data_IF_232356100791
#
_entry.id   IF_232356100791
#
_cell.length_a   1.000
_cell.length_b   1.000
_cell.length_c   1.000
_cell.angle_alpha   90.00
_cell.angle_beta   90.00
_cell.angle_gamma   90.00
#
_symmetry.space_group_name_H-M   'P 1'
#
loop_
_entity.id
_entity.type
_entity.pdbx_description
1 polymer ?
#
# COMPACT_ATOMS: atom_id res chain seq x y z
N UNK A 1 -58.98 -13.14 -20.69
CA UNK A 1 -58.85 -12.43 -20.16
C UNK A 1 -57.88 -12.48 -19.42
N UNK A 2 -57.00 -11.10 -18.99
CA UNK A 2 -56.10 -11.04 -18.21
C UNK A 2 -56.16 -10.65 -17.08
N UNK A 3 -54.62 -10.93 -15.89
CA UNK A 3 -54.85 -11.34 -14.37
C UNK A 3 -53.49 -10.82 -14.11
N UNK A 4 -53.70 -9.60 -13.17
CA UNK A 4 -52.25 -8.95 -12.70
C UNK A 4 -52.13 -9.66 -11.21
N UNK A 5 -50.89 -10.67 -10.90
CA UNK A 5 -50.67 -11.01 -9.57
C UNK A 5 -50.14 -9.97 -8.81
N UNK A 6 -50.11 -10.38 -7.79
CA UNK A 6 -49.25 -9.52 -6.27
C UNK A 6 -47.24 -9.51 -6.59
N UNK A 7 -47.13 -10.32 -7.35
CA UNK A 7 -45.40 -10.87 -7.73
C UNK A 7 -45.29 -10.24 -9.02
N UNK A 8 -46.03 -9.41 -9.74
CA UNK A 8 -46.02 -8.66 -11.06
C UNK A 8 -45.86 -9.48 -12.12
N UNK A 9 -46.33 -10.54 -12.23
CA UNK A 9 -46.63 -11.63 -13.03
C UNK A 9 -47.92 -11.19 -13.73
N UNK A 10 -48.63 -11.46 -15.14
CA UNK A 10 -49.55 -11.08 -16.09
C UNK A 10 -50.14 -12.40 -16.74
N UNK A 11 -51.15 -12.74 -16.49
CA UNK A 11 -51.63 -14.54 -16.28
C UNK A 11 -52.95 -14.03 -17.86
N UNK A 12 -52.46 -14.50 -18.66
CA UNK A 12 -53.79 -14.39 -19.75
C UNK A 12 -53.94 -15.93 -19.78
N UNK A 13 -55.52 -15.73 -19.90
CA UNK A 13 -56.40 -16.97 -20.67
C UNK A 13 -57.91 -17.29 -20.31
N UNK A 14 -58.16 -17.88 -20.54
CA UNK A 14 -60.00 -18.13 -20.50
C UNK A 14 -60.38 -18.68 -19.67
N UNK A 15 -61.37 -17.89 -18.82
CA UNK A 15 -62.20 -17.71 -17.35
C UNK A 15 -62.98 -18.89 -17.51
N UNK A 16 -62.34 -20.18 -16.55
CA UNK A 16 -63.82 -21.21 -16.34
C UNK A 16 -64.42 -21.36 -15.34
N UNK A 17 -64.35 -20.95 -14.16
CA UNK A 17 -64.97 -20.66 -13.16
C UNK A 17 -63.81 -19.64 -12.15
N UNK A 18 -64.84 -19.41 -10.81
CA UNK A 18 -64.62 -18.59 -10.10
C UNK A 18 -65.38 -18.57 -8.81
N UNK A 19 -64.82 -17.65 -7.54
CA UNK A 19 -65.86 -18.04 -6.60
C UNK A 19 -65.64 -16.75 -5.95
N UNK A 20 -66.40 -16.44 -4.95
CA UNK A 20 -66.50 -15.04 -3.92
C UNK A 20 -65.03 -14.73 -3.37
N UNK A 21 -64.65 -15.15 -2.89
CA UNK A 21 -63.21 -14.98 -2.71
C UNK A 21 -61.72 -14.77 -3.74
N UNK A 22 -62.45 -14.50 -4.87
CA UNK A 22 -61.58 -14.41 -6.11
C UNK A 22 -60.43 -15.63 -6.66
N UNK A 23 -60.93 -16.56 -6.05
CA UNK A 23 -59.87 -18.26 -6.50
C UNK A 23 -60.15 -18.15 -8.18
N UNK A 24 -59.52 -18.25 -9.05
CA UNK A 24 -59.85 -18.21 -10.48
C UNK A 24 -59.11 -19.65 -10.98
N UNK A 25 -59.85 -20.09 -11.91
CA UNK A 25 -59.44 -21.29 -12.51
C UNK A 25 -59.31 -20.74 -14.23
N UNK A 26 -58.01 -20.08 -15.11
CA UNK A 26 -57.75 -20.03 -16.06
C UNK A 26 -57.49 -21.71 -17.09
N UNK A 27 -58.06 -21.97 -18.22
CA UNK A 27 -57.73 -22.50 -18.98
C UNK A 27 -56.76 -22.03 -20.38
N UNK A 28 -56.55 -22.76 -20.91
CA UNK A 28 -55.09 -22.26 -22.09
C UNK A 28 -54.25 -20.90 -21.55
N UNK A 29 -53.91 -20.30 -20.59
CA UNK A 29 -53.37 -19.72 -19.49
C UNK A 29 -51.88 -19.52 -20.20
N UNK A 30 -51.65 -18.73 -20.64
CA UNK A 30 -50.19 -17.91 -20.64
C UNK A 30 -49.41 -17.21 -19.73
N UNK A 31 -48.24 -17.10 -19.67
CA UNK A 31 -47.68 -15.42 -19.02
C UNK A 31 -47.07 -15.12 -19.99
N UNK A 32 -47.96 -13.89 -19.62
CA UNK A 32 -47.22 -12.60 -20.64
C UNK A 32 -46.27 -12.03 -19.78
N UNK A 33 -44.90 -11.85 -20.77
CA UNK A 33 -43.38 -11.09 -20.00
C UNK A 33 -43.87 -10.20 -21.17
N UNK A 34 -43.68 -8.82 -20.61
CA UNK A 34 -43.20 -7.55 -21.75
C UNK A 34 -42.29 -6.78 -21.29
N UNK A 35 -41.49 -6.39 -22.30
CA UNK A 35 -39.67 -5.59 -21.74
C UNK A 35 -39.67 -4.36 -23.31
N UNK A 36 -40.39 -3.32 -22.84
CA UNK A 36 -40.07 -2.28 -23.42
C UNK A 36 -41.44 -2.78 -25.05
N UNK A 37 -40.99 -2.53 -25.96
CA UNK A 37 -41.75 -2.49 -27.25
C UNK A 37 -41.79 -4.04 -27.25
N UNK A 38 -41.34 -5.03 -26.64
CA UNK A 38 -41.12 -6.52 -27.08
C UNK A 38 -42.24 -7.00 -25.93
N UNK A 39 -42.72 -8.31 -26.27
CA UNK A 39 -43.27 -9.80 -25.32
C UNK A 39 -43.01 -10.81 -25.37
N UNK A 40 -43.30 -11.67 -24.68
CA UNK A 40 -43.10 -13.00 -24.92
C UNK A 40 -43.94 -13.91 -23.83
N UNK A 41 -44.68 -15.20 -24.71
CA UNK A 41 -45.67 -15.70 -23.33
C UNK A 41 -45.09 -17.01 -23.60
N UNK A 42 -45.06 -17.36 -22.13
CA UNK A 42 -44.60 -18.62 -21.65
C UNK A 42 -46.12 -19.91 -21.24
N UNK A 43 -46.52 -20.45 -22.38
CA UNK A 43 -47.51 -21.72 -21.73
C UNK A 43 -47.69 -21.75 -20.29
N UNK A 44 -48.92 -22.06 -19.63
CA UNK A 44 -48.97 -22.53 -18.35
C UNK A 44 -50.47 -23.84 -18.51
N UNK A 45 -51.27 -23.59 -19.37
CA UNK A 45 -52.08 -24.68 -19.82
C UNK A 45 -53.30 -24.39 -18.65
N UNK A 46 -53.51 -25.31 -17.73
CA UNK A 46 -54.41 -25.15 -16.36
C UNK A 46 -54.07 -24.51 -15.43
N UNK A 47 -54.11 -23.53 -15.43
CA UNK A 47 -54.16 -22.51 -14.01
C UNK A 47 -54.50 -22.51 -13.10
N UNK A 48 -54.51 -22.38 -11.84
CA UNK A 48 -55.53 -22.24 -10.43
C UNK A 48 -54.79 -21.03 -9.85
N UNK A 49 -55.37 -19.56 -9.32
CA UNK A 49 -54.79 -18.91 -9.04
C UNK A 49 -55.62 -18.77 -7.84
N UNK A 50 -55.17 -18.52 -6.75
CA UNK A 50 -55.51 -17.66 -5.19
C UNK A 50 -56.07 -16.35 -5.03
N UNK A 51 -56.82 -16.24 -4.63
CA UNK A 51 -57.47 -14.77 -4.70
C UNK A 51 -56.94 -13.47 -4.27
N UNK A 52 -55.96 -13.85 -2.55
CA UNK A 52 -55.07 -12.85 -2.52
C UNK A 52 -54.14 -12.39 -3.01
N UNK A 53 -53.67 -13.47 -4.24
CA UNK A 53 -53.00 -12.66 -5.29
C UNK A 53 -53.23 -12.24 -6.19
N UNK A 54 -54.26 -11.77 -6.59
CA UNK A 54 -54.68 -11.09 -7.15
C UNK A 54 -54.86 -9.57 -7.45
N UNK A 55 -54.07 -8.92 -7.89
CA UNK A 55 -54.21 -6.97 -7.65
C UNK A 55 -55.26 -6.83 -8.50
N UNK A 56 -55.67 -7.29 -9.87
CA UNK A 56 -56.62 -7.02 -10.97
C UNK A 56 -56.99 -7.72 -12.25
N UNK A 57 -58.08 -7.99 -12.34
CA UNK A 57 -58.38 -9.04 -13.57
C UNK A 57 -59.59 -7.81 -14.62
N UNK A 58 -59.20 -8.13 -15.63
CA UNK A 58 -59.88 -7.71 -16.67
C UNK A 58 -60.43 -8.45 -18.30
N UNK A 59 -61.37 -8.19 -18.95
CA UNK A 59 -61.58 -8.78 -19.88
C UNK A 59 -60.37 -8.01 -20.81
N UNK A 60 -59.93 -9.07 -22.17
CA UNK A 60 -59.20 -8.62 -22.87
C UNK A 60 -59.76 -8.44 -24.69
N UNK A 61 -60.16 -7.03 -24.95
CA UNK A 61 -60.67 -6.79 -26.02
C UNK A 61 -59.49 -7.11 -26.97
N UNK A 62 -59.57 -8.37 -27.94
CA UNK A 62 -58.68 -8.71 -29.34
C UNK A 62 -58.43 -7.80 -30.17
N UNK A 63 -59.39 -6.82 -30.12
CA UNK A 63 -59.40 -5.94 -32.18
C UNK A 63 -58.55 -4.92 -31.42
N UNK A 64 -58.46 -4.97 -29.97
CA UNK A 64 -57.36 -3.72 -29.60
C UNK A 64 -56.26 -4.06 -29.42
N UNK A 65 -55.27 -5.32 -29.14
CA UNK A 65 -54.73 -5.86 -29.09
C UNK A 65 -53.65 -5.81 -30.28
N UNK A 66 -54.36 -5.89 -31.26
CA UNK A 66 -53.87 -6.27 -32.62
C UNK A 66 -53.50 -4.67 -33.19
N UNK A 67 -53.93 -3.83 -32.69
CA UNK A 67 -53.54 -2.15 -32.97
C UNK A 67 -52.15 -1.67 -32.10
N UNK A 68 -51.77 -2.59 -31.18
CA UNK A 68 -50.57 -1.87 -29.93
C UNK A 68 -49.45 -2.56 -30.72
N UNK A 69 -48.66 -2.12 -31.09
CA UNK A 69 -47.49 -2.23 -31.51
C UNK A 69 -46.35 -2.76 -31.24
N UNK A 70 -47.06 -3.71 -29.91
CA UNK A 70 -45.76 -4.95 -29.18
C UNK A 70 -45.30 -6.02 -30.33
N UNK A 71 -43.76 -6.47 -30.32
CA UNK A 71 -43.71 -7.26 -31.24
C UNK A 71 -43.24 -8.75 -30.05
N UNK A 72 -43.91 -9.69 -30.75
CA UNK A 72 -43.55 -11.15 -30.37
C UNK A 72 -41.78 -11.01 -30.45
N UNK A 73 -41.22 -11.61 -29.24
CA UNK A 73 -39.54 -11.58 -29.34
C UNK A 73 -39.47 -13.42 -28.47
N UNK A 74 -37.83 -14.32 -28.32
CA UNK A 74 -37.99 -15.16 -28.12
C UNK A 74 -37.97 -14.66 -26.66
N UNK A 75 -38.34 -15.71 -25.58
CA UNK A 75 -38.80 -15.56 -24.22
C UNK A 75 -37.32 -15.63 -23.37
N UNK A 76 -36.14 -15.89 -23.62
CA UNK A 76 -34.46 -15.94 -22.84
C UNK A 76 -34.41 -14.23 -23.42
N UNK A 77 -34.89 -13.33 -24.34
CA UNK A 77 -34.54 -12.27 -24.51
C UNK A 77 -35.01 -11.00 -24.18
N UNK A 78 -36.55 -11.33 -23.99
CA UNK A 78 -37.39 -10.70 -23.00
C UNK A 78 -37.18 -10.82 -21.75
N UNK A 79 -36.80 -11.61 -21.03
CA UNK A 79 -36.51 -12.12 -19.52
C UNK A 79 -35.14 -10.95 -19.41
N UNK A 80 -34.02 -11.22 -20.65
CA UNK A 80 -32.85 -11.03 -19.96
C UNK A 80 -33.55 -9.09 -20.06
N UNK A 81 -34.33 -8.38 -21.15
CA UNK A 81 -34.41 -7.00 -21.07
C UNK A 81 -35.21 -6.43 -19.87
N UNK A 82 -36.02 -7.55 -19.47
CA UNK A 82 -36.87 -7.21 -18.11
C UNK A 82 -36.21 -7.09 -16.54
N UNK A 83 -35.59 -8.45 -16.90
CA UNK A 83 -34.18 -8.58 -15.78
C UNK A 83 -33.47 -7.09 -15.64
N UNK A 84 -32.70 -6.19 -16.94
CA UNK A 84 -31.94 -5.13 -16.84
C UNK A 84 -33.42 -4.15 -16.37
N UNK A 85 -34.41 -4.23 -16.80
CA UNK A 85 -35.25 -3.22 -16.39
C UNK A 85 -35.28 -2.85 -14.95
N UNK A 86 -35.38 -4.10 -14.47
CA UNK A 86 -36.05 -4.07 -12.91
C UNK A 86 -35.08 -3.85 -12.25
N UNK A 87 -33.99 -4.19 -12.52
CA UNK A 87 -32.65 -3.74 -11.72
C UNK A 87 -32.48 -2.21 -11.67
N UNK A 88 -33.11 -1.70 -12.90
CA UNK A 88 -32.52 -0.01 -13.15
C UNK A 88 -33.58 0.31 -12.21
N UNK A 89 -34.81 -0.17 -12.28
CA UNK A 89 -36.13 0.55 -11.68
C UNK A 89 -35.85 0.43 -10.35
N UNK A 90 -35.63 -1.05 -9.79
CA UNK A 90 -34.69 -1.02 -8.07
C UNK A 90 -33.54 -0.24 -8.29
N UNK A 91 -32.83 0.33 -8.51
CA UNK A 91 -31.82 1.53 -8.26
C UNK A 91 -32.08 2.78 -8.48
N UNK A 92 -33.69 3.34 -9.21
CA UNK A 92 -33.97 4.60 -9.31
C UNK A 92 -34.77 4.98 -7.58
N UNK A 93 -35.36 3.56 -7.65
CA UNK A 93 -36.48 3.41 -6.97
C UNK A 93 -35.05 3.76 -5.14
N UNK A 94 -34.34 2.76 -4.70
CA UNK A 94 -33.72 3.26 -4.03
C UNK A 94 -33.09 4.67 -3.80
N UNK A 95 -32.49 5.19 -4.82
CA UNK A 95 -32.58 6.67 -4.82
C UNK A 95 -33.22 7.37 -4.50
N UNK A 96 -34.77 7.26 -5.01
CA UNK A 96 -35.68 8.08 -4.42
C UNK A 96 -35.92 7.94 -3.20
N UNK A 97 -36.44 6.68 -2.93
CA UNK A 97 -36.58 6.37 -1.43
C UNK A 97 -36.01 6.88 -0.68
N UNK A 98 -34.64 7.37 -0.89
CA UNK A 98 -33.52 7.23 0.12
C UNK A 98 -34.04 9.18 0.27
N UNK A 99 -33.92 9.93 -1.21
CA UNK A 99 -34.30 10.76 -0.98
C UNK A 99 -35.76 11.33 -0.42
N UNK A 100 -37.19 10.67 -0.34
CA UNK A 100 -38.33 10.59 0.06
C UNK A 100 -38.13 10.89 1.65
N UNK A 101 -36.99 9.58 2.61
CA UNK A 101 -37.07 9.54 3.72
C UNK A 101 -36.13 10.65 4.61
N UNK A 102 -35.23 10.98 3.65
CA UNK A 102 -34.47 12.67 4.21
C UNK A 102 -35.99 13.63 4.25
N UNK A 103 -36.81 13.60 3.24
CA UNK A 103 -37.55 14.77 3.75
C UNK A 103 -38.86 14.15 4.27
N UNK A 104 -38.54 13.24 5.19
CA UNK A 104 -39.60 12.57 6.11
C UNK A 104 -40.89 11.60 5.87
N UNK A 105 -40.71 11.30 4.75
CA UNK A 105 -42.28 10.71 3.63
C UNK A 105 -41.67 9.17 4.23
N UNK A 106 -42.75 8.47 4.14
CA UNK A 106 -42.27 6.79 4.75
C UNK A 106 -42.19 5.98 3.14
N UNK A 107 -41.12 5.38 3.34
CA UNK A 107 -41.06 4.44 1.76
C UNK A 107 -40.93 3.06 2.00
N UNK A 108 -41.75 2.51 3.16
CA UNK A 108 -41.75 1.00 3.62
C UNK A 108 -42.93 0.21 2.46
N UNK A 109 -42.53 -0.65 1.78
CA UNK A 109 -43.19 -1.47 1.04
C UNK A 109 -43.40 -2.73 1.69
N UNK A 110 -44.62 -3.38 1.36
CA UNK A 110 -45.05 -4.49 2.09
C UNK A 110 -44.52 -5.56 1.57
N UNK A 111 -43.79 -6.72 2.07
CA UNK A 111 -42.99 -7.84 1.39
C UNK A 111 -44.33 -8.45 0.71
N UNK A 112 -44.07 -9.03 -0.82
CA UNK A 112 -44.80 -9.39 -1.61
C UNK A 112 -45.34 -8.53 -2.67
N UNK A 113 -45.19 -7.43 -2.07
CA UNK A 113 -45.53 -6.41 -2.98
C UNK A 113 -45.07 -5.75 -4.13
N UNK A 114 -44.69 -6.32 -5.29
CA UNK A 114 -44.01 -5.78 -6.45
C UNK A 114 -44.69 -5.12 -6.71
N UNK A 115 -44.48 -3.85 -7.35
CA UNK A 115 -44.78 -2.93 -8.30
C UNK A 115 -45.39 -3.85 -9.60
N UNK A 116 -47.01 -3.77 -10.21
CA UNK A 116 -47.25 -4.41 -11.10
C UNK A 116 -46.59 -4.48 -12.48
N UNK A 117 -45.77 -3.37 -13.10
CA UNK A 117 -44.80 -2.91 -13.73
C UNK A 117 -43.22 -4.12 -13.85
N UNK A 118 -43.16 -4.37 -12.40
CA UNK A 118 -42.16 -5.09 -12.26
C UNK A 118 -42.20 -7.20 -12.60
N UNK A 119 -41.37 -7.54 -13.09
CA UNK A 119 -41.55 -8.62 -13.34
C UNK A 119 -41.23 -9.82 -12.10
N UNK A 120 -42.11 -10.13 -11.83
CA UNK A 120 -42.09 -11.20 -10.90
C UNK A 120 -41.42 -12.81 -11.08
N UNK A 121 -40.11 -12.66 -11.38
CA UNK A 121 -39.21 -13.87 -11.49
C UNK A 121 -39.16 -14.30 -10.16
N UNK A 122 -39.27 -15.07 -9.36
CA UNK A 122 -38.68 -15.68 -8.20
C UNK A 122 -37.40 -15.40 -8.56
N UNK A 123 -36.59 -14.60 -7.81
CA UNK A 123 -35.42 -15.03 -8.36
C UNK A 123 -34.85 -16.41 -8.41
N UNK A 124 -34.70 -16.70 -9.75
CA UNK A 124 -34.24 -18.19 -9.92
C UNK A 124 -32.73 -17.91 -9.19
N UNK A 125 -32.15 -19.28 -8.55
CA UNK A 125 -31.20 -19.19 -8.26
C UNK A 125 -29.68 -18.20 -8.46
N UNK A 126 -29.85 -18.28 -9.92
CA UNK A 126 -29.04 -17.07 -10.02
C UNK A 126 -29.37 -15.71 -10.22
N UNK A 127 -30.12 -15.10 -9.08
CA UNK A 127 -29.86 -13.63 -8.81
C UNK A 127 -29.13 -13.58 -6.88
N UNK A 128 -29.60 -14.82 -6.40
CA UNK A 128 -28.44 -15.00 -5.14
C UNK A 128 -27.37 -14.88 -5.74
N UNK A 129 -27.00 -15.85 -7.00
CA UNK A 129 -25.45 -16.20 -7.45
C UNK A 129 -25.55 -15.22 -8.35
N UNK A 130 -25.59 -14.38 -9.19
CA UNK A 130 -25.32 -13.04 -9.83
C UNK A 130 -25.35 -11.81 -8.81
N UNK A 131 -25.72 -11.98 -7.62
CA UNK A 131 -25.44 -11.28 -6.54
C UNK A 131 -24.12 -11.41 -5.88
N UNK A 132 -24.26 -12.51 -5.56
CA UNK A 132 -22.75 -13.49 -5.37
C UNK A 132 -21.75 -13.38 -6.28
N UNK A 133 -21.87 -13.59 -7.21
CA UNK A 133 -20.68 -12.99 -8.20
C UNK A 133 -20.70 -12.20 -8.59
N UNK A 134 -21.25 -10.86 -8.62
CA UNK A 134 -21.19 -9.72 -8.22
C UNK A 134 -20.35 -9.14 -7.33
N UNK A 135 -21.01 -9.58 -6.00
CA UNK A 135 -20.14 -9.71 -4.64
C UNK A 135 -18.65 -9.93 -4.81
N UNK A 136 -18.40 -11.13 -5.12
CA UNK A 136 -17.23 -11.89 -5.04
C UNK A 136 -16.12 -11.33 -6.39
N UNK A 137 -16.82 -10.68 -7.25
CA UNK A 137 -15.97 -9.91 -8.39
C UNK A 137 -15.58 -8.73 -7.90
N UNK A 138 -16.20 -7.69 -7.20
CA UNK A 138 -15.98 -6.78 -6.29
C UNK A 138 -15.06 -7.04 -5.40
N UNK A 139 -15.45 -8.27 -4.58
CA UNK A 139 -14.69 -8.41 -3.26
C UNK A 139 -13.00 -8.93 -3.65
N UNK A 140 -12.71 -9.25 -4.78
CA UNK A 140 -12.04 -9.95 -5.82
C UNK A 140 -11.02 -8.85 -6.36
N UNK A 141 -11.55 -7.52 -7.05
CA UNK A 141 -11.19 -6.24 -7.32
C UNK A 141 -10.56 -5.96 -5.77
N UNK A 142 -11.40 -5.75 -4.65
CA UNK A 142 -11.06 -4.98 -2.84
C UNK A 142 -9.44 -5.96 -2.98
N UNK A 143 -9.40 -6.90 -2.90
CA UNK A 143 -8.40 -8.27 -2.64
C UNK A 143 -7.52 -7.66 -3.35
N UNK A 144 -7.32 -7.58 -4.75
CA UNK A 144 -6.60 -7.53 -5.72
C UNK A 144 -5.83 -5.85 -5.33
N UNK A 145 -6.75 -4.81 -4.90
CA UNK A 145 -6.29 -3.86 -4.82
C UNK A 145 -5.34 -4.05 -3.19
N UNK A 146 -5.97 -4.11 -2.07
CA UNK A 146 -5.43 -4.50 -1.51
C UNK A 146 -4.13 -4.92 -1.16
N UNK A 147 -3.97 -6.00 -1.88
CA UNK A 147 -2.99 -6.93 -2.12
C UNK A 147 -1.81 -5.93 -2.72
N UNK A 148 -1.54 -4.79 -3.89
CA UNK A 148 -0.92 -4.18 -4.66
C UNK A 148 -0.75 -3.02 -3.59
N UNK A 149 -1.88 -2.85 -2.61
CA UNK A 149 -1.14 -1.40 -1.54
C UNK A 149 -0.18 -2.17 -0.63
N UNK A 150 -0.59 -3.26 0.06
CA UNK A 150 0.86 -4.05 0.50
C UNK A 150 2.15 -4.72 -0.12
N UNK A 151 1.88 -4.83 -1.58
CA UNK A 151 3.18 -4.51 -1.84
C UNK A 151 4.00 -3.17 -2.00
N UNK A 152 2.99 -2.42 -2.89
CA UNK A 152 3.85 -1.02 -2.41
C UNK A 152 4.39 -0.61 -1.13
N UNK A 153 3.65 -0.79 0.03
CA UNK A 153 3.96 -0.31 1.29
C UNK A 153 5.38 -1.42 1.61
N UNK A 154 5.17 -2.88 1.41
CA UNK A 154 6.66 -3.61 1.84
C UNK A 154 7.63 -3.44 0.96
N UNK A 155 7.40 -2.96 -0.61
CA UNK A 155 8.31 -2.04 -1.36
C UNK A 155 9.09 -0.85 -0.42
N UNK A 156 8.44 -0.05 -0.14
CA UNK A 156 8.79 1.11 0.34
C UNK A 156 9.56 0.65 1.94
N UNK A 157 9.21 -0.20 2.54
CA UNK A 157 9.21 -0.25 3.85
C UNK A 157 11.06 -1.13 3.57
N UNK A 158 10.88 -2.17 3.08
CA UNK A 158 12.47 -2.35 2.02
C UNK A 158 13.34 -1.57 1.89
N UNK A 159 13.02 -0.35 1.17
CA UNK A 159 13.88 0.84 0.19
C UNK A 159 14.28 1.57 1.65
N UNK A 160 12.92 1.79 2.77
CA UNK A 160 13.37 2.63 4.02
C UNK A 160 14.50 1.57 4.65
N UNK A 161 14.36 0.13 5.09
CA UNK A 161 15.19 -0.45 5.53
C UNK A 161 16.83 -0.61 5.05
N UNK A 162 17.03 -0.63 3.61
CA UNK A 162 18.04 -0.53 2.67
C UNK A 162 18.26 0.85 3.05
N UNK A 163 17.97 1.75 2.89
CA UNK A 163 18.57 3.20 3.43
C UNK A 163 19.09 3.19 4.86
N UNK A 164 18.17 2.59 5.56
CA UNK A 164 18.63 3.09 7.03
C UNK A 164 20.15 2.22 6.38
N UNK A 165 20.19 0.89 6.70
CA UNK A 165 21.54 -0.06 6.53
C UNK A 165 22.94 0.71 5.56
N UNK A 166 22.08 1.11 4.26
CA UNK A 166 23.35 1.68 4.21
C UNK A 166 24.12 3.34 4.90
N UNK A 167 23.32 3.86 5.23
CA UNK A 167 23.46 4.84 6.48
C UNK A 167 24.41 4.35 7.53
N UNK A 168 23.99 3.45 8.04
CA UNK A 168 24.72 2.84 9.62
C UNK A 168 26.22 2.18 9.08
N UNK A 169 26.12 1.68 7.67
CA UNK A 169 27.29 1.47 7.04
C UNK A 169 28.20 2.15 6.78
N UNK A 170 27.62 3.36 6.42
CA UNK A 170 28.80 4.40 6.36
C UNK A 170 29.19 5.61 7.65
N UNK A 171 28.23 5.10 8.62
CA UNK A 171 28.41 5.93 9.62
C UNK A 171 29.42 4.82 10.72
N UNK A 172 29.76 3.40 10.03
CA UNK A 172 30.73 2.79 10.86
C UNK A 172 31.90 2.64 10.02
N UNK A 173 31.70 3.10 8.95
CA UNK A 173 33.34 3.37 8.27
C UNK A 173 33.91 4.44 8.21
N UNK A 174 33.12 5.41 8.91
CA UNK A 174 33.58 6.86 9.20
C UNK A 174 34.16 6.92 10.73
N UNK A 175 33.06 6.21 11.61
CA UNK A 175 33.55 5.27 13.22
C UNK A 175 35.22 4.85 13.03
N UNK A 176 35.24 4.19 11.91
CA UNK A 176 36.71 3.36 11.98
C UNK A 176 37.56 3.61 11.35
N UNK A 177 37.33 4.78 10.51
CA UNK A 177 38.54 6.06 9.82
C UNK A 177 38.71 6.73 11.38
N UNK A 178 37.88 7.40 11.73
CA UNK A 178 38.23 8.01 12.97
C UNK A 178 39.64 7.25 14.16
N UNK A 179 38.78 6.63 14.18
CA UNK A 179 39.40 5.38 15.23
C UNK A 179 40.99 4.75 15.02
N UNK A 180 41.11 4.74 13.76
CA UNK A 180 42.28 4.63 12.48
C UNK A 180 43.03 6.04 12.87
N UNK A 181 42.45 7.08 12.81
CA UNK A 181 43.52 8.32 12.77
C UNK A 181 43.78 8.40 13.81
N UNK A 182 42.75 8.42 14.98
CA UNK A 182 43.13 8.46 16.75
C UNK A 182 44.57 7.68 17.20
N UNK A 183 44.50 6.43 16.60
CA UNK A 183 45.44 5.31 16.85
C UNK A 183 46.59 5.82 16.38
N UNK A 184 46.98 5.99 15.18
CA UNK A 184 47.77 6.62 14.42
C UNK A 184 48.64 7.70 15.15
N UNK A 185 48.06 8.81 15.52
CA UNK A 185 47.78 9.99 16.61
C UNK A 185 48.62 8.95 17.85
N UNK A 186 48.22 8.58 18.49
CA UNK A 186 48.92 8.22 19.70
C UNK A 186 49.70 7.16 19.59
N UNK A 187 50.03 6.21 18.48
CA UNK A 187 51.50 5.84 17.98
C UNK A 187 52.86 6.78 17.30
N UNK A 188 52.45 7.47 16.66
CA UNK A 188 53.09 8.75 16.38
C UNK A 188 53.81 9.74 18.34
N UNK A 189 52.74 9.90 18.82
CA UNK A 189 53.16 10.68 20.30
C UNK A 189 53.67 9.58 20.98
N UNK A 190 53.24 8.04 20.88
CA UNK A 190 54.63 6.71 21.74
C UNK A 190 56.15 6.60 21.18
N UNK A 191 55.89 7.44 19.92
CA UNK A 191 57.60 7.05 19.34
C UNK A 191 58.46 8.27 19.29
N UNK A 192 57.88 9.70 19.56
CA UNK A 192 58.29 11.06 20.14
C UNK A 192 58.69 10.91 21.51
N UNK A 193 58.06 10.18 22.18
CA UNK A 193 58.09 9.68 23.76
C UNK A 193 59.44 9.29 23.87
N UNK A 194 59.61 7.99 23.07
CA UNK A 194 60.77 7.14 22.77
C UNK A 194 61.81 7.76 22.33
N UNK A 195 61.86 8.09 21.48
CA UNK A 195 62.95 9.73 20.65
C UNK A 195 63.43 10.18 21.83
N UNK A 196 62.79 11.05 22.57
CA UNK A 196 62.96 11.97 23.48
C UNK A 196 63.92 11.85 24.77
N UNK A 197 63.26 9.42 25.59
CA UNK A 197 63.71 9.33 26.08
C UNK A 197 65.44 8.68 26.14
N UNK A 198 65.50 8.13 24.70
CA UNK A 198 66.54 7.90 24.06
C UNK A 198 67.77 8.77 23.60
N UNK A 199 67.55 9.93 23.56
CA UNK A 199 67.88 11.37 23.82
C UNK A 199 68.53 11.96 25.12
N UNK A 200 67.67 11.79 25.47
CA UNK A 200 68.14 12.50 27.31
C UNK A 200 69.22 10.85 27.92
N UNK A 201 68.86 9.31 27.30
CA UNK A 201 70.07 9.11 27.55
C UNK A 201 71.05 9.09 27.13
N UNK A 202 71.40 9.06 26.00
CA UNK A 202 72.53 9.76 25.19
C UNK A 202 73.33 10.48 25.85
N UNK A 203 72.25 11.97 26.34
CA UNK A 203 73.06 13.22 26.96
C UNK A 203 73.78 12.57 27.98
N UNK A 204 73.14 11.88 28.69
CA UNK A 204 73.50 11.31 29.87
C UNK A 204 74.90 10.71 29.64
N UNK A 205 74.89 9.49 28.57
CA UNK A 205 76.05 9.03 28.48
C UNK A 205 77.20 9.77 28.08
N UNK A 206 76.93 10.60 27.10
CA UNK A 206 78.16 11.70 26.75
C UNK A 206 78.58 12.74 28.32
N UNK A 207 78.00 13.09 28.84
CA UNK A 207 78.27 13.20 30.04
C UNK A 207 79.10 12.46 31.13
N UNK A 208 78.69 11.40 30.95
CA UNK A 208 79.46 10.24 32.19
C UNK A 208 80.87 10.21 30.97
N UNK A 209 81.05 10.03 29.82
CA UNK A 209 82.23 10.21 28.81
C UNK A 209 83.11 11.27 29.25
N UNK A 210 82.61 12.21 29.48
CA UNK A 210 83.18 13.54 29.62
C UNK A 210 83.90 13.65 31.11
N UNK A 211 83.51 12.62 32.08
CA UNK A 211 84.47 12.44 33.27
C UNK A 211 85.18 11.89 32.87
N UNK A 212 86.93 12.66 33.46
CA UNK A 212 87.75 11.51 33.14
C UNK A 212 88.56 11.16 34.09
N UNK A 213 88.83 9.88 34.21
CA UNK A 213 89.42 9.15 35.14
C UNK A 213 90.56 10.07 35.51
N UNK A 214 91.44 10.18 36.48
CA UNK A 214 92.63 10.98 37.47
C UNK A 214 93.71 10.86 36.44
N UNK A 215 94.84 11.71 37.12
CA UNK A 215 95.15 12.75 38.26
C UNK A 215 95.43 14.11 37.84
N UNK A 216 95.85 15.14 38.65
CA UNK A 216 96.44 16.48 39.05
C UNK A 216 97.46 16.69 37.89
N UNK A 217 96.82 18.05 36.96
CA UNK A 217 97.54 19.01 36.89
C UNK A 217 96.87 20.56 36.44
N UNK A 218 97.48 21.71 37.43
CA UNK A 218 96.25 23.16 37.00
C UNK A 218 95.40 23.24 35.84
N UNK A 219 94.87 23.50 35.85
CA UNK A 219 93.75 23.55 34.37
C UNK A 219 93.97 25.24 33.61
N UNK A 220 94.39 25.78 33.04
CA UNK A 220 94.12 27.24 32.42
C UNK A 220 92.49 27.56 32.75
N UNK A 221 92.82 28.62 34.03
CA UNK A 221 91.87 29.19 34.00
C UNK A 221 90.87 29.75 32.89
N UNK A 222 90.18 29.28 32.23
CA UNK A 222 89.60 29.80 31.22
C UNK A 222 88.49 30.82 32.07
N UNK A 223 88.20 32.32 31.10
CA UNK A 223 87.88 33.43 31.87
C UNK A 223 86.23 32.63 31.41
N UNK A 224 85.61 33.44 32.98
CA UNK A 224 84.22 33.43 33.08
C UNK A 224 83.36 33.25 31.64
N UNK A 225 83.86 34.60 30.64
CA UNK A 225 83.42 34.61 29.18
C UNK A 225 83.52 33.14 28.29
N UNK A 226 84.87 33.09 28.46
CA UNK A 226 85.42 31.80 27.22
C UNK A 226 83.92 30.77 27.82
N UNK A 227 84.10 30.36 28.88
CA UNK A 227 83.28 28.95 29.23
C UNK A 227 81.75 29.32 29.14
N UNK A 228 81.18 30.44 29.37
CA UNK A 228 80.00 31.27 29.07
C UNK A 228 79.59 31.07 27.36
N UNK A 229 80.81 31.43 26.50
CA UNK A 229 80.68 30.92 25.04
C UNK A 229 80.72 29.44 24.40
N UNK A 230 81.80 29.32 25.41
CA UNK A 230 81.51 27.40 25.16
C UNK A 230 80.47 26.79 25.24
N UNK A 231 79.43 27.44 26.33
CA UNK A 231 78.44 26.80 26.94
C UNK A 231 77.25 27.52 25.47
N UNK A 232 77.22 28.60 25.30
CA UNK A 232 76.64 28.97 24.45
C UNK A 232 76.42 28.25 22.84
N UNK A 233 77.42 27.59 22.27
CA UNK A 233 78.59 27.14 21.56
C UNK A 233 77.55 25.68 21.70
N UNK A 234 78.04 25.20 23.03
CA UNK A 234 77.31 23.99 22.46
C UNK A 234 75.61 23.87 22.66
N UNK A 235 75.15 24.68 23.13
CA UNK A 235 73.74 25.13 23.30
C UNK A 235 73.12 25.22 21.41
N UNK A 236 73.74 26.35 21.20
CA UNK A 236 73.93 26.17 19.82
C UNK A 236 73.54 24.99 18.87
N UNK A 237 74.96 24.12 18.82
CA UNK A 237 75.13 23.23 18.30
C UNK A 237 73.90 22.04 18.57
N UNK A 238 73.37 22.14 19.68
CA UNK A 238 72.50 21.23 20.30
C UNK A 238 71.00 21.36 19.85
N UNK A 239 70.72 22.32 19.53
CA UNK A 239 69.70 23.46 18.98
C UNK A 239 69.44 22.68 17.37
N UNK A 240 70.87 22.96 16.84
CA UNK A 240 70.61 22.70 15.27
C UNK A 240 70.46 21.07 15.20
N UNK A 241 71.20 19.91 16.00
CA UNK A 241 71.31 19.39 15.73
C UNK A 241 69.89 18.75 15.91
N UNK A 242 68.61 19.04 17.23
CA UNK A 242 67.66 18.99 16.81
C UNK A 242 66.48 19.20 15.81
N UNK A 243 67.39 20.63 15.48
CA UNK A 243 66.68 20.80 14.52
C UNK A 243 66.58 19.94 13.43
N UNK A 244 68.14 19.86 12.79
CA UNK A 244 68.35 18.55 11.57
C UNK A 244 67.84 17.32 12.22
N UNK A 245 67.27 16.28 12.90
CA UNK A 245 66.87 15.27 13.60
C UNK A 245 65.34 15.36 13.29
N UNK A 246 64.97 16.74 13.56
CA UNK A 246 63.54 16.61 13.14
C UNK A 246 62.87 16.94 11.83
N UNK A 247 63.59 17.50 10.70
CA UNK A 247 63.32 17.45 9.87
C UNK A 247 64.00 16.50 9.22
N UNK A 248 64.65 15.54 9.79
CA UNK A 248 64.80 13.67 8.88
C UNK A 248 63.89 13.12 8.88
N UNK A 249 63.00 13.35 10.42
CA UNK A 249 61.74 12.56 10.76
C UNK A 249 60.99 13.27 9.67
N UNK A 250 60.44 14.42 9.68
CA UNK A 250 59.29 15.02 8.93
C UNK A 250 59.52 13.78 7.34
N UNK A 251 60.82 14.28 6.48
CA UNK A 251 61.12 13.84 5.70
C UNK A 251 60.77 12.23 5.43
N UNK A 252 61.47 11.38 6.47
CA UNK A 252 60.81 9.91 6.15
C UNK A 252 59.21 10.07 6.73
N UNK A 253 58.58 10.76 7.60
CA UNK A 253 56.94 10.53 7.14
C UNK A 253 56.72 10.60 5.85
N UNK A 254 57.20 11.39 5.28
CA UNK A 254 56.80 11.95 4.10
C UNK A 254 57.28 11.17 2.92
N UNK A 255 58.24 10.44 3.13
CA UNK A 255 58.57 9.27 2.46
C UNK A 255 57.97 7.86 2.49
N UNK A 256 57.30 8.06 3.79
CA UNK A 256 56.13 6.76 3.87
C UNK A 256 54.75 6.95 3.28
N UNK A 257 54.30 7.68 2.73
CA UNK A 257 53.20 7.93 2.32
C UNK A 257 53.24 7.71 0.98
N UNK A 258 54.06 7.21 0.54
CA UNK A 258 54.14 7.92 -1.28
C UNK A 258 54.61 5.92 -1.56
N UNK A 259 53.74 4.50 -1.17
CA UNK A 259 53.56 3.51 -1.35
C UNK A 259 51.93 2.99 -1.05
#
# INVERSE_FOLDING_TARGET
MLVALRDGRKIIGVLRSYDQFANLVLNDAVERIHAQDEYADIPRGLYLIRGENVVLMGEVDLDLEDVVPLKAAPVEQVLSKAAVHDEDRANADSVRDAVLRQRGFCTERVDGDVDVHTYGHEPSTNAFAKHQQVQHAEQLKRDAEMEAEKEAALHMEKQRVFMMQQQQQQQQHQQHQQASELKAIEEQQMLMAQQQIAFAQQQQQQQQQQQPQQPHQPRPMMTPEQHQRLLQQQQQQFYQQQQQLQQQQQQQQHNQFRY
#
